data_IF_402270672406
#
_entry.id   IF_402270672406
#
_cell.length_a   1.000
_cell.length_b   1.000
_cell.length_c   1.000
_cell.angle_alpha   90.00
_cell.angle_beta   90.00
_cell.angle_gamma   90.00
#
_symmetry.space_group_name_H-M   'P 1'
#
loop_
_entity.id
_entity.type
_entity.pdbx_description
1 polymer ?
#
# COMPACT_ATOMS: atom_id res chain seq x y z
N UNK A 1 1.75 -3.26 -7.36
CA UNK A 1 2.37 -4.17 -5.98
C UNK A 1 2.88 -2.87 -5.35
N UNK A 2 2.14 -2.67 -4.07
CA UNK A 2 2.76 -1.51 -3.34
C UNK A 2 4.12 -2.38 -2.00
N UNK A 3 5.33 -1.40 -2.22
CA UNK A 3 6.21 -2.29 -1.51
C UNK A 3 6.60 -0.91 -0.66
N UNK A 4 7.10 -1.21 0.99
CA UNK A 4 7.40 -0.46 2.28
C UNK A 4 8.69 -0.72 2.35
N UNK A 5 9.41 0.69 2.11
CA UNK A 5 11.07 0.58 2.94
C UNK A 5 10.92 1.28 4.68
N UNK A 6 11.09 0.48 5.17
CA UNK A 6 11.50 1.07 6.41
C UNK A 6 12.78 2.00 6.82
N UNK A 7 12.56 3.48 6.86
CA UNK A 7 13.93 4.28 6.82
C UNK A 7 14.71 3.51 8.20
N UNK A 8 13.95 3.39 9.11
CA UNK A 8 14.39 2.87 10.46
C UNK A 8 15.21 1.51 10.45
N UNK A 9 15.47 0.35 9.87
CA UNK A 9 16.05 -0.23 9.28
C UNK A 9 17.61 0.20 8.77
N UNK A 10 17.51 1.09 8.83
CA UNK A 10 18.70 1.20 8.01
C UNK A 10 19.74 2.41 9.19
N UNK A 11 21.00 1.89 9.30
CA UNK A 11 22.38 2.51 9.90
C UNK A 11 23.09 3.41 9.20
N UNK A 12 23.57 4.34 9.29
CA UNK A 12 22.32 5.58 9.95
C UNK A 12 20.93 5.59 9.36
N UNK A 13 19.92 5.89 10.20
CA UNK A 13 18.65 6.00 9.63
C UNK A 13 18.61 6.94 8.24
N UNK A 14 17.60 6.40 7.27
CA UNK A 14 17.97 7.17 5.98
C UNK A 14 16.76 8.33 6.16
N UNK A 15 17.56 9.38 5.59
CA UNK A 15 16.94 10.72 5.05
C UNK A 15 16.50 10.67 4.17
N UNK A 16 15.19 11.87 3.31
CA UNK A 16 14.42 11.47 2.37
C UNK A 16 15.75 11.48 1.07
N UNK A 17 16.66 11.63 1.02
CA UNK A 17 17.84 11.40 0.20
C UNK A 17 18.23 9.87 0.08
N UNK A 18 18.30 9.36 1.14
CA UNK A 18 18.41 8.07 1.22
C UNK A 18 17.39 7.33 1.20
N UNK A 19 16.56 7.42 1.30
CA UNK A 19 14.97 7.06 0.71
C UNK A 19 15.07 6.69 -0.83
N UNK A 20 14.90 7.83 -1.56
CA UNK A 20 15.00 8.15 -2.71
C UNK A 20 16.12 6.63 -3.84
N UNK A 21 17.21 7.55 -3.23
CA UNK A 21 18.24 6.49 -3.78
C UNK A 21 17.67 4.88 -3.41
N UNK A 22 16.99 4.18 -1.81
CA UNK A 22 17.26 3.09 -2.20
C UNK A 22 15.69 2.77 -2.66
N UNK A 23 15.07 3.50 -2.82
CA UNK A 23 13.68 3.04 -4.27
C UNK A 23 13.98 3.08 -5.36
N UNK A 24 15.08 4.06 -5.56
CA UNK A 24 15.18 4.04 -6.93
C UNK A 24 16.34 2.23 -7.30
N UNK A 25 17.23 1.97 -6.16
CA UNK A 25 17.51 1.11 -6.48
C UNK A 25 16.61 -0.36 -6.85
N UNK A 26 15.50 0.35 -5.83
CA UNK A 26 14.68 -1.35 -5.96
C UNK A 26 13.91 -1.06 -7.16
N UNK A 27 13.67 -0.01 -8.05
CA UNK A 27 13.12 0.49 -9.52
C UNK A 27 14.27 -0.46 -10.63
N UNK A 28 15.14 -0.63 -10.13
CA UNK A 28 16.45 -0.57 -11.03
C UNK A 28 16.87 -1.68 -10.93
N UNK A 29 16.41 -2.67 -9.68
CA UNK A 29 16.68 -4.04 -9.67
C UNK A 29 15.73 -4.86 -10.61
N UNK A 30 14.28 -4.19 -10.19
CA UNK A 30 12.92 -4.80 -11.32
C UNK A 30 13.45 -4.91 -12.76
N UNK A 31 13.84 -3.76 -13.12
CA UNK A 31 14.19 -3.52 -14.76
C UNK A 31 15.16 -4.23 -14.84
N UNK A 32 16.28 -4.58 -14.02
CA UNK A 32 16.82 -6.27 -14.59
C UNK A 32 16.02 -7.51 -14.90
N UNK A 33 14.83 -7.81 -14.66
CA UNK A 33 13.79 -8.66 -15.46
C UNK A 33 14.00 -8.37 -16.60
N UNK A 34 14.50 -9.44 -17.66
CA UNK A 34 14.34 -9.73 -18.89
C UNK A 34 12.55 -9.13 -19.73
N UNK A 35 11.86 -9.71 -18.77
CA UNK A 35 10.72 -9.49 -19.73
C UNK A 35 10.23 -7.91 -18.87
N UNK A 36 10.90 -7.22 -18.48
CA UNK A 36 10.12 -6.16 -18.24
C UNK A 36 11.20 -5.13 -18.36
N UNK A 37 10.55 -3.74 -19.26
CA UNK A 37 11.22 -2.75 -19.61
C UNK A 37 10.40 -1.50 -19.42
N UNK A 38 11.49 -1.01 -18.51
CA UNK A 38 11.24 0.21 -17.42
C UNK A 38 10.33 1.96 -18.50
N UNK A 39 9.19 2.22 -18.39
CA UNK A 39 8.78 3.08 -19.07
C UNK A 39 9.20 4.71 -18.17
N UNK A 40 10.23 4.78 -18.50
CA UNK A 40 10.95 6.07 -17.55
C UNK A 40 10.60 7.44 -17.60
N UNK A 41 9.73 7.93 -18.54
CA UNK A 41 8.77 9.14 -18.65
C UNK A 41 7.56 8.89 -17.60
N UNK A 42 7.04 7.82 -17.59
CA UNK A 42 6.00 7.87 -16.41
C UNK A 42 6.42 7.31 -15.28
N UNK A 43 7.67 7.67 -14.53
CA UNK A 43 8.36 7.58 -13.21
C UNK A 43 7.72 8.49 -12.80
N UNK A 44 7.28 8.94 -11.47
CA UNK A 44 7.19 10.13 -10.71
C UNK A 44 7.64 9.66 -8.67
N UNK A 45 8.09 11.03 -8.42
CA UNK A 45 8.34 10.57 -7.55
C UNK A 45 7.53 11.52 -6.29
N UNK A 46 7.17 10.81 -5.41
CA UNK A 46 5.85 11.52 -4.83
C UNK A 46 6.40 12.32 -3.56
N UNK A 47 6.61 13.30 -3.12
CA UNK A 47 6.85 13.85 -2.05
C UNK A 47 8.83 13.64 -1.38
N UNK A 48 9.48 12.76 -2.16
CA UNK A 48 10.68 12.24 -2.07
C UNK A 48 10.58 10.86 -0.73
N UNK A 49 9.22 10.64 -0.73
CA UNK A 49 9.27 9.38 0.44
C UNK A 49 8.49 8.27 -0.49
N UNK A 50 8.21 8.35 -1.42
CA UNK A 50 7.65 7.45 -2.35
C UNK A 50 7.99 7.77 -4.08
N UNK A 51 7.72 6.37 -4.77
CA UNK A 51 7.27 6.99 -6.20
C UNK A 51 6.96 5.45 -7.15
N UNK A 52 6.57 6.41 -7.78
CA UNK A 52 5.42 5.22 -8.99
C UNK A 52 6.36 5.21 -10.48
N UNK A 53 6.54 3.79 -10.75
CA UNK A 53 7.41 3.13 -11.59
C UNK A 53 6.45 2.55 -12.77
N UNK A 54 6.95 2.41 -13.89
CA UNK A 54 5.66 1.72 -14.60
C UNK A 54 6.59 0.80 -15.66
N UNK A 55 6.60 -0.37 -15.89
CA UNK A 55 7.46 -1.78 -17.16
C UNK A 55 6.16 -1.68 -17.46
N UNK A 56 6.04 -1.67 -19.10
CA UNK A 56 5.86 -2.46 -20.32
C UNK A 56 6.27 -3.94 -19.98
N UNK A 57 5.51 -4.79 -20.46
CA UNK A 57 5.79 -6.23 -20.86
C UNK A 57 5.38 -6.85 -22.65
N UNK A 58 6.17 -7.89 -22.98
CA UNK A 58 5.50 -8.11 -23.85
C UNK A 58 4.27 -8.83 -24.49
N UNK A 59 3.01 -8.61 -25.05
CA UNK A 59 1.91 -8.83 -25.01
C UNK A 59 2.09 -10.16 -26.09
N UNK A 60 1.00 -11.41 -25.77
CA UNK A 60 1.74 -12.79 -26.76
C UNK A 60 0.43 -12.88 -27.37
N UNK A 61 -0.85 -12.31 -26.88
CA UNK A 61 -2.25 -12.04 -27.87
C UNK A 61 -2.71 -10.53 -27.11
N UNK A 62 -3.64 -9.90 -28.42
CA UNK A 62 -4.22 -8.88 -28.57
C UNK A 62 -4.97 -8.62 -26.90
N UNK A 63 -4.82 -6.99 -27.11
CA UNK A 63 -5.54 -6.77 -25.25
C UNK A 63 -7.13 -7.39 -25.67
N UNK A 64 -7.35 -7.89 -24.35
CA UNK A 64 -8.79 -8.35 -24.03
C UNK A 64 -8.95 -7.25 -22.83
N UNK A 65 -9.77 -6.68 -23.34
CA UNK A 65 -10.67 -5.17 -22.55
C UNK A 65 -9.94 -3.83 -21.79
N UNK A 66 -9.88 -4.10 -20.83
CA UNK A 66 -9.04 -2.82 -19.90
C UNK A 66 -7.50 -3.00 -19.26
N UNK A 67 -7.59 -4.50 -19.62
CA UNK A 67 -5.98 -4.86 -19.13
C UNK A 67 -5.05 -3.70 -19.68
N UNK A 68 -4.48 -3.09 -18.88
CA UNK A 68 -3.26 -2.46 -19.43
C UNK A 68 -1.85 -3.37 -19.03
N UNK A 69 -1.31 -3.22 -20.28
CA UNK A 69 0.15 -4.23 -20.63
C UNK A 69 1.26 -3.71 -19.93
N UNK A 70 0.93 -3.26 -18.68
CA UNK A 70 1.98 -2.78 -17.80
C UNK A 70 1.77 -3.51 -16.04
N UNK A 71 2.80 -3.10 -15.72
CA UNK A 71 3.42 -4.04 -14.55
C UNK A 71 3.72 -2.06 -13.63
N UNK A 72 2.74 -2.06 -12.68
CA UNK A 72 2.46 -1.01 -11.73
C UNK A 72 3.39 -1.28 -10.48
N UNK A 73 4.42 -0.26 -10.20
CA UNK A 73 5.24 -0.69 -8.98
C UNK A 73 5.43 0.56 -8.12
N UNK A 74 4.74 0.69 -7.18
CA UNK A 74 4.44 1.49 -5.91
C UNK A 74 5.28 1.45 -4.99
N UNK A 75 6.51 2.55 -4.37
CA UNK A 75 6.97 1.82 -3.10
C UNK A 75 7.30 3.32 -2.21
N UNK A 76 6.96 3.23 -1.63
CA UNK A 76 7.17 4.31 -0.27
C UNK A 76 7.82 4.10 1.08
N UNK A 77 8.16 4.91 1.82
CA UNK A 77 8.50 5.23 3.49
C UNK A 77 7.57 5.49 4.09
N UNK A 78 6.14 5.94 3.76
CA UNK A 78 5.28 6.91 4.57
C UNK A 78 4.45 5.55 5.43
N UNK A 79 4.17 4.16 5.14
CA UNK A 79 3.76 3.72 5.79
C UNK A 79 4.51 2.89 6.90
N UNK A 80 3.72 3.07 7.85
CA UNK A 80 4.12 1.87 8.73
C UNK A 80 5.25 0.63 8.74
N UNK A 81 5.57 -0.01 9.66
CA UNK A 81 6.23 -1.28 9.10
C UNK A 81 5.24 -3.04 9.84
N UNK A 82 4.66 -2.40 11.17
CA UNK A 82 3.73 -3.21 12.19
C UNK A 82 2.04 -2.75 12.54
N UNK A 83 1.46 -4.20 12.12
CA UNK A 83 1.80 -5.52 12.36
C UNK A 83 1.86 -5.52 11.03
N UNK A 84 2.76 -6.88 11.11
CA UNK A 84 3.18 -7.66 9.61
C UNK A 84 2.65 -8.97 9.67
N UNK A 85 2.46 -10.04 8.64
CA UNK A 85 2.12 -11.53 8.52
C UNK A 85 3.51 -12.04 7.32
N UNK A 86 3.50 -12.96 7.79
CA UNK A 86 4.79 -13.72 6.73
C UNK A 86 3.63 -15.08 5.95
N UNK A 87 3.06 -14.67 4.71
CA UNK A 87 2.65 -15.43 3.99
C UNK A 87 3.31 -16.06 2.82
N UNK A 88 2.75 -17.23 2.73
CA UNK A 88 3.18 -17.92 1.37
C UNK A 88 1.95 -17.92 0.10
N UNK A 89 2.74 -16.76 -0.69
CA UNK A 89 1.49 -16.17 -1.67
C UNK A 89 2.34 -17.56 -3.30
N UNK A 90 1.36 -17.79 -4.21
CA UNK A 90 1.94 -18.30 -5.35
C UNK A 90 0.90 -17.43 -6.12
N UNK A 91 1.04 -17.67 -8.15
CA UNK A 91 0.47 -17.09 -8.64
C UNK A 91 -1.47 -17.41 -8.96
N UNK A 92 -2.04 -17.25 -9.20
CA UNK A 92 -3.61 -17.16 -9.62
C UNK A 92 -3.82 -18.51 -10.77
N UNK A 93 -2.38 -18.04 -11.83
CA UNK A 93 -2.19 -19.12 -12.85
C UNK A 93 -1.48 -20.23 -12.25
N UNK A 94 -0.55 -20.10 -11.55
CA UNK A 94 -0.46 -21.82 -10.77
C UNK A 94 -1.32 -22.23 -9.85
N UNK A 95 -2.28 -21.49 -9.57
CA UNK A 95 -3.17 -22.43 -8.65
C UNK A 95 -4.28 -23.06 -9.41
N UNK A 96 -4.22 -22.60 -10.47
CA UNK A 96 -5.49 -22.77 -11.97
C UNK A 96 -4.66 -23.67 -12.83
N UNK A 97 -3.43 -24.09 -12.80
CA UNK A 97 -3.06 -24.93 -13.55
C UNK A 97 -2.54 -26.38 -12.67
N UNK A 98 -2.06 -25.61 -11.40
CA UNK A 98 -2.21 -27.09 -10.11
C UNK A 98 -3.79 -27.64 -10.26
N UNK A 99 -4.70 -27.12 -10.30
CA UNK A 99 -6.57 -27.74 -10.05
C UNK A 99 -6.58 -28.09 -11.92
N UNK A 100 -6.11 -27.67 -12.51
CA UNK A 100 -6.17 -28.94 -14.08
C UNK A 100 -5.15 -29.87 -14.16
N UNK A 101 -4.58 -30.35 -13.28
CA UNK A 101 -3.17 -31.00 -13.41
C UNK A 101 -1.86 -30.81 -13.94
N UNK A 102 -1.99 -29.43 -14.87
CA UNK A 102 -0.96 -28.92 -15.62
C UNK A 102 0.42 -28.45 -15.09
N UNK A 103 1.43 -28.61 -15.82
CA UNK A 103 2.52 -28.11 -14.90
C UNK A 103 2.95 -27.48 -16.58
N UNK A 104 3.80 -26.61 -16.57
CA UNK A 104 4.43 -25.34 -17.43
C UNK A 104 5.90 -25.68 -17.45
N UNK A 105 6.32 -25.70 -16.03
CA UNK A 105 7.81 -26.15 -15.74
C UNK A 105 8.63 -24.77 -15.63
N UNK A 106 7.64 -23.55 -15.66
CA UNK A 106 8.17 -22.38 -15.11
C UNK A 106 8.65 -22.26 -13.98
N UNK A 107 9.45 -20.85 -13.62
CA UNK A 107 9.82 -20.82 -12.45
C UNK A 107 8.92 -20.10 -11.54
N UNK A 108 8.07 -19.39 -11.96
CA UNK A 108 6.83 -18.62 -11.47
C UNK A 108 5.43 -19.81 -11.24
N UNK A 109 5.57 -20.87 -11.22
CA UNK A 109 4.82 -22.28 -10.71
C UNK A 109 4.75 -22.40 -9.16
N UNK A 110 6.01 -21.98 -8.77
CA UNK A 110 6.54 -22.27 -7.45
C UNK A 110 5.66 -20.87 -6.81
N UNK A 111 5.74 -21.35 -5.63
CA UNK A 111 5.40 -20.75 -4.40
C UNK A 111 6.24 -19.81 -3.59
N UNK A 112 6.27 -18.57 -2.94
CA UNK A 112 7.20 -17.32 -2.57
C UNK A 112 6.55 -16.93 -1.06
N UNK A 113 7.30 -17.03 -0.33
CA UNK A 113 6.83 -16.37 1.01
C UNK A 113 7.45 -15.13 1.08
N UNK A 114 6.38 -14.38 1.66
CA UNK A 114 6.57 -12.68 1.24
C UNK A 114 6.03 -11.94 2.87
N UNK A 115 6.43 -11.16 3.49
CA UNK A 115 6.16 -10.32 4.24
C UNK A 115 5.45 -9.02 3.70
N UNK A 116 3.59 -9.40 4.92
CA UNK A 116 3.09 -8.22 4.02
C UNK A 116 2.30 -8.08 5.65
N UNK A 117 2.41 -6.43 5.31
CA UNK A 117 1.59 -5.29 6.09
C UNK A 117 0.47 -6.18 6.48
N UNK A 118 -0.34 -6.27 7.95
CA UNK A 118 -1.45 -7.06 8.36
C UNK A 118 -2.37 -5.98 7.74
N UNK A 119 -3.33 -6.73 7.54
CA UNK A 119 -4.99 -5.81 7.02
C UNK A 119 -5.34 -4.83 8.10
N UNK A 120 -5.21 -5.05 9.55
CA UNK A 120 -5.97 -4.51 10.66
C UNK A 120 -4.69 -3.32 10.14
N UNK A 121 -3.43 -2.93 10.05
CA UNK A 121 -3.13 -1.73 9.74
C UNK A 121 -3.52 -1.07 8.33
N UNK A 122 -4.08 -2.11 7.25
CA UNK A 122 -4.13 -1.35 5.92
C UNK A 122 -5.43 -0.49 6.27
N UNK A 123 -6.21 -1.08 7.28
CA UNK A 123 -7.63 -0.82 7.69
C UNK A 123 -7.68 0.73 8.22
N UNK A 124 -6.66 0.86 9.65
CA UNK A 124 -6.85 2.40 9.86
C UNK A 124 -5.66 3.38 9.03
N UNK A 125 -5.37 2.66 8.76
CA UNK A 125 -4.75 4.00 7.13
C UNK A 125 -5.42 4.35 6.69
N UNK A 126 -6.37 3.52 5.64
CA UNK A 126 -7.36 3.54 4.56
C UNK A 126 -8.52 4.63 5.53
N UNK A 127 -8.85 4.56 6.61
CA UNK A 127 -9.66 5.02 7.89
C UNK A 127 -9.04 6.60 7.83
N UNK A 128 -7.86 6.83 7.50
CA UNK A 128 -7.23 8.17 8.06
C UNK A 128 -7.16 8.46 6.80
N UNK A 129 -7.22 8.01 5.38
CA UNK A 129 -6.66 8.33 4.10
C UNK A 129 -8.14 9.04 3.76
N UNK A 130 -9.29 8.49 3.78
CA UNK A 130 -10.50 9.02 3.70
C UNK A 130 -11.29 10.39 4.89
N UNK A 131 -10.45 10.38 5.65
CA UNK A 131 -11.10 10.99 6.86
C UNK A 131 -10.27 12.50 6.23
N UNK A 132 -9.08 12.40 6.06
CA UNK A 132 -8.28 13.36 5.85
C UNK A 132 -8.74 14.20 4.16
N UNK A 133 -9.39 13.37 3.35
CA UNK A 133 -10.15 13.88 1.99
C UNK A 133 -11.34 14.30 2.25
N UNK A 134 -11.95 13.49 3.72
CA UNK A 134 -13.60 14.30 3.61
C UNK A 134 -13.49 15.41 4.44
N UNK A 135 -12.22 15.95 4.98
CA UNK A 135 -11.74 16.78 5.86
C UNK A 135 -11.28 18.21 4.53
N UNK A 136 -10.51 17.56 3.64
CA UNK A 136 -9.92 18.40 2.74
C UNK A 136 -11.56 19.05 1.61
N UNK A 137 -12.18 17.96 1.35
CA UNK A 137 -13.51 18.15 1.03
C UNK A 137 -14.71 19.41 1.18
N UNK A 138 -14.81 19.38 3.01
CA UNK A 138 -15.57 20.38 3.40
C UNK A 138 -14.95 21.38 3.50
N UNK A 139 -13.74 21.60 3.95
CA UNK A 139 -13.09 22.87 3.88
C UNK A 139 -12.68 23.64 2.26
N UNK A 140 -12.32 22.93 1.31
CA UNK A 140 -11.71 23.55 -0.22
C UNK A 140 -12.47 23.20 -1.01
N UNK A 141 -14.26 22.36 -0.89
CA UNK A 141 -14.77 21.78 -1.65
C UNK A 141 -14.37 20.67 -3.26
N UNK A 142 -13.05 19.73 -2.39
CA UNK A 142 -12.52 19.08 -3.34
C UNK A 142 -12.98 17.47 -3.15
N UNK A 143 -13.38 17.13 -4.54
CA UNK A 143 -13.51 16.03 -4.61
C UNK A 143 -13.29 14.33 -3.96
N UNK A 144 -13.94 12.98 -3.63
CA UNK A 144 -13.07 12.44 -3.36
C UNK A 144 -11.99 11.61 -4.32
N UNK A 145 -12.19 11.65 -5.71
CA UNK A 145 -11.74 11.24 -6.76
C UNK A 145 -11.49 9.83 -6.49
N UNK A 146 -10.08 8.81 -6.78
CA UNK A 146 -10.27 8.17 -6.44
C UNK A 146 -10.16 7.23 -4.90
N UNK A 147 -10.17 7.79 -3.85
CA UNK A 147 -10.31 7.33 -2.73
C UNK A 147 -11.86 6.98 -2.19
N UNK A 148 -12.47 7.28 -2.94
CA UNK A 148 -14.22 6.49 -3.18
C UNK A 148 -13.87 5.08 -2.60
N UNK A 149 -12.88 4.53 -3.53
CA UNK A 149 -12.72 2.91 -3.47
C UNK A 149 -12.30 2.44 -2.22
N UNK A 150 -11.95 3.57 -1.30
CA UNK A 150 -11.22 2.53 0.05
C UNK A 150 -12.47 2.46 0.95
N UNK A 151 -13.31 3.30 0.81
CA UNK A 151 -15.07 2.30 1.35
C UNK A 151 -15.27 1.31 1.27
N UNK A 152 -15.28 0.58 -0.01
CA UNK A 152 -15.86 -0.62 -0.31
C UNK A 152 -14.17 -1.72 0.33
N UNK A 153 -13.22 -1.01 0.18
CA UNK A 153 -12.17 -1.66 1.36
C UNK A 153 -12.67 -1.88 2.64
N UNK A 154 -12.74 -1.07 2.98
CA UNK A 154 -12.50 -0.58 4.73
C UNK A 154 -14.40 -1.43 4.90
N UNK A 155 -15.53 -1.59 4.51
CA UNK A 155 -16.26 -2.12 4.36
C UNK A 155 -16.18 -3.40 4.21
N UNK A 156 -15.13 -4.17 3.75
CA UNK A 156 -14.84 -5.60 3.29
C UNK A 156 -13.80 -5.79 4.97
N UNK A 157 -13.12 -5.39 5.30
CA UNK A 157 -12.13 -5.49 6.11
C UNK A 157 -12.77 -5.17 7.62
N UNK A 158 -13.96 -4.23 7.62
CA UNK A 158 -14.55 -3.83 9.23
C UNK A 158 -15.32 -5.60 9.23
N UNK A 159 -15.73 -6.02 8.71
CA UNK A 159 -16.60 -7.50 8.94
C UNK A 159 -15.79 -8.80 9.09
N UNK A 160 -13.95 -8.44 9.83
CA UNK A 160 -12.71 -9.13 10.05
C UNK A 160 -13.28 -9.10 11.56
N UNK A 161 -13.44 -10.24 12.48
CA UNK A 161 -13.14 -10.23 14.04
C UNK A 161 -11.60 -9.81 14.40
N UNK A 162 -10.85 -10.09 13.86
CA UNK A 162 -9.61 -9.21 13.93
C UNK A 162 -9.62 -8.02 14.30
N UNK A 163 -10.44 -6.99 12.69
CA UNK A 163 -10.20 -5.66 12.75
C UNK A 163 -11.07 -4.71 14.20
N UNK A 164 -12.05 -6.11 14.39
CA UNK A 164 -13.09 -5.30 15.32
C UNK A 164 -12.52 -5.45 16.71
N UNK A 165 -11.25 -6.53 16.84
CA UNK A 165 -10.88 -6.83 18.47
C UNK A 165 -9.66 -5.76 18.54
N UNK A 166 -9.03 -5.47 17.32
CA UNK A 166 -7.50 -4.63 17.43
C UNK A 166 -8.67 -2.90 17.32
N UNK A 167 -9.72 -2.71 17.59
CA UNK A 167 -10.40 -1.42 17.43
C UNK A 167 -10.64 -1.13 18.97
N UNK A 168 -10.85 -2.27 19.53
CA UNK A 168 -11.40 -2.51 21.00
C UNK A 168 -9.92 -2.62 21.75
N UNK A 169 -8.60 -2.99 21.37
CA UNK A 169 -7.83 -2.94 21.55
C UNK A 169 -6.79 -2.08 21.57
N UNK A 170 -5.23 -1.72 22.82
CA UNK A 170 -4.76 -0.58 22.83
C UNK A 170 -3.60 -0.61 21.70
N UNK A 171 -3.74 -1.56 20.65
CA UNK A 171 -3.03 -2.04 19.36
C UNK A 171 -3.43 -0.56 18.29
N UNK A 172 -4.65 -0.48 18.14
CA UNK A 172 -5.53 0.66 17.30
C UNK A 172 -4.64 1.92 17.76
N UNK A 173 -4.58 2.36 18.74
CA UNK A 173 -3.72 3.51 19.80
C UNK A 173 -2.53 3.32 19.39
N UNK A 174 -1.93 2.50 18.92
CA UNK A 174 -0.39 1.88 18.88
C UNK A 174 -0.20 2.37 17.36
N UNK A 175 -0.86 1.97 16.40
CA UNK A 175 -1.13 2.08 15.06
C UNK A 175 -1.38 3.24 14.62
N UNK A 176 -2.72 4.23 15.35
CA UNK A 176 -2.94 5.52 14.85
C UNK A 176 -1.57 6.31 15.30
N UNK A 177 -1.14 6.11 16.20
CA UNK A 177 0.08 6.78 17.05
C UNK A 177 1.46 7.07 15.88
N UNK A 178 1.74 5.61 15.58
CA UNK A 178 2.47 5.48 14.58
C UNK A 178 2.37 6.09 13.30
N UNK A 179 1.29 5.82 12.80
CA UNK A 179 0.52 6.34 11.57
C UNK A 179 0.75 7.93 11.76
N UNK A 180 0.83 8.60 12.90
CA UNK A 180 0.22 10.03 12.74
C UNK A 180 1.58 10.90 12.95
N UNK A 181 2.28 9.96 13.81
CA UNK A 181 4.28 10.46 13.52
C UNK A 181 5.07 10.34 12.13
N UNK A 182 4.31 9.30 11.62
CA UNK A 182 5.48 9.01 10.12
C UNK A 182 4.47 9.97 9.04
N UNK A 183 3.36 10.53 9.53
CA UNK A 183 2.14 11.00 8.56
C UNK A 183 2.78 13.06 8.57
N UNK A 184 3.50 13.00 9.93
CA UNK A 184 4.09 14.81 10.36
C UNK A 184 5.15 14.65 9.75
N UNK A 185 5.98 13.29 9.66
CA UNK A 185 7.37 13.78 9.44
C UNK A 185 7.40 13.68 7.97
N UNK A 186 6.15 13.09 7.17
CA UNK A 186 6.57 12.99 5.56
C UNK A 186 5.70 14.41 5.38
N UNK A 187 5.00 15.08 5.66
CA UNK A 187 3.79 16.16 5.58
C UNK A 187 4.19 17.69 6.19
N UNK A 188 5.58 17.40 6.63
CA UNK A 188 5.71 18.98 8.27
C UNK A 188 6.05 20.23 7.31
N UNK A 189 5.76 20.61 5.82
CA UNK A 189 5.05 21.97 6.02
C UNK A 189 4.11 22.47 5.26
N UNK A 190 3.23 21.53 5.36
CA UNK A 190 1.77 21.95 4.90
C UNK A 190 -0.09 21.22 5.51
N UNK A 191 -0.18 20.64 5.93
CA UNK A 191 -1.45 20.34 6.72
C UNK A 191 -1.51 19.92 8.27
N UNK A 192 -2.31 20.84 8.73
CA UNK A 192 -2.62 21.18 9.81
C UNK A 192 -2.54 19.76 10.76
N UNK A 193 -2.30 20.26 12.20
CA UNK A 193 -2.43 19.18 13.27
C UNK A 193 -3.11 17.64 13.16
N UNK A 194 -2.52 16.84 12.97
CA UNK A 194 -2.80 15.56 12.50
C UNK A 194 -4.04 15.13 13.71
N UNK A 195 -3.96 15.36 14.73
CA UNK A 195 -4.96 15.44 15.94
C UNK A 195 -6.51 15.70 15.35
N UNK A 196 -6.35 16.58 15.04
CA UNK A 196 -7.78 16.69 14.50
C UNK A 196 -8.19 16.64 13.44
N UNK A 197 -7.55 15.63 12.91
CA UNK A 197 -7.97 14.54 11.46
C UNK A 197 -7.92 12.91 12.26
N UNK A 198 -8.26 12.59 13.44
CA UNK A 198 -8.09 11.42 13.96
C UNK A 198 -9.34 11.37 14.43
N UNK A 199 -10.36 10.30 13.55
CA UNK A 199 -11.56 9.71 13.95
C UNK A 199 -11.64 8.97 15.79
N UNK A 200 -12.33 9.49 15.88
CA UNK A 200 -12.43 8.71 17.68
C UNK A 200 -12.69 7.05 17.51
N UNK A 201 -12.38 6.24 18.61
CA UNK A 201 -12.73 4.83 18.30
C UNK A 201 -13.97 4.84 18.74
N UNK A 202 -14.75 5.45 19.13
CA UNK A 202 -16.69 5.32 19.33
C UNK A 202 -17.39 5.71 18.39
N UNK A 203 -16.65 6.70 17.51
CA UNK A 203 -17.20 6.95 16.38
C UNK A 203 -17.37 5.69 14.91
N UNK A 204 -15.92 4.91 14.96
CA UNK A 204 -16.03 4.09 14.20
C UNK A 204 -16.59 2.82 14.58
N UNK A 205 -16.32 2.65 15.67
CA UNK A 205 -16.73 1.12 16.82
C UNK A 205 -18.69 1.41 16.07
N UNK A 206 -19.38 2.49 16.74
CA UNK A 206 -20.97 3.01 16.24
C UNK A 206 -21.57 2.78 15.18
N UNK A 207 -20.43 3.22 14.15
CA UNK A 207 -20.47 3.07 12.47
C UNK A 207 -20.26 2.10 11.84
N UNK A 208 -19.80 0.87 12.30
CA UNK A 208 -19.31 -0.26 11.72
C UNK A 208 -20.23 -1.47 12.19
N UNK A 209 -20.72 -0.85 13.44
CA UNK A 209 -21.78 -2.21 13.77
C UNK A 209 -23.14 -1.97 13.45
N UNK A 210 -23.19 -1.30 12.53
CA UNK A 210 -24.98 -0.70 11.59
C UNK A 210 -24.95 -2.03 10.64
#
# INVERSE_FOLDING_TARGET
VDLFLDPLAFEPVLGKRGIDRELKKLRDAVAQHPGLALLGGESQTIGGFGRTDRFSYRQMFGAVGEVANRVLLEAGAASGREPTVVVELRSILSEFLEAKGVSLGAEDEGRFTMRLLHFRRTFVEKMFAIHSKVELLKRDHRGLGTYARHYYDLFQLAGRDEVLDMLRSDEYVAIKNDYASRFRAATSRSLGDPERFSPSREWIIERTCL
#
